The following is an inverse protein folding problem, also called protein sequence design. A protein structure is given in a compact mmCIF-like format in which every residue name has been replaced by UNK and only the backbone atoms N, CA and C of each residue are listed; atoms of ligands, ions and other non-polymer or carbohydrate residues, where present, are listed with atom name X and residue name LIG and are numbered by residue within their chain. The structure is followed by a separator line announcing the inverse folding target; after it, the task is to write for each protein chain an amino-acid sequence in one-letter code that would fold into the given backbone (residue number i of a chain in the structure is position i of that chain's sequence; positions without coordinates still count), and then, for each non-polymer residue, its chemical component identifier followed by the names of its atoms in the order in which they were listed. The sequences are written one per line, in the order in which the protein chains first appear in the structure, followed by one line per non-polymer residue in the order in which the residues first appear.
data_IF_577866822705
#
_entry.id   IF_577866822705
#
_cell.length_a   1.000
_cell.length_b   1.000
_cell.length_c   1.000
_cell.angle_alpha   90.00
_cell.angle_beta   90.00
_cell.angle_gamma   90.00
#
_symmetry.space_group_name_H-M   'P 1'
#
loop_
_entity.id
_entity.type
_entity.pdbx_description
1 polymer ?
#
# COMPACT_ATOMS: atom_id res chain seq x y z
N UNK A 1 -19.70 -99.80 -85.61
CA UNK A 1 -18.96 -98.57 -85.23
C UNK A 1 -19.49 -97.70 -84.53
N UNK A 2 -19.96 -97.74 -83.00
CA UNK A 2 -19.91 -97.30 -81.82
C UNK A 2 -19.51 -97.97 -80.58
N UNK A 3 -18.38 -97.91 -80.40
CA UNK A 3 -17.53 -98.46 -79.05
C UNK A 3 -15.97 -97.88 -78.75
N UNK A 4 -15.94 -96.54 -79.59
CA UNK A 4 -14.31 -96.49 -79.33
C UNK A 4 -14.35 -94.65 -78.46
N UNK A 5 -15.91 -94.66 -78.30
CA UNK A 5 -15.99 -92.92 -77.72
C UNK A 5 -15.99 -92.61 -76.64
N UNK A 6 -16.25 -93.69 -75.96
CA UNK A 6 -16.60 -93.58 -74.22
C UNK A 6 -15.19 -94.22 -73.36
N UNK A 7 -14.49 -94.74 -74.29
CA UNK A 7 -12.95 -95.06 -73.19
C UNK A 7 -11.96 -93.81 -73.23
N UNK A 8 -12.22 -92.63 -73.64
CA UNK A 8 -11.20 -91.92 -73.83
C UNK A 8 -11.94 -90.54 -72.85
N UNK A 9 -12.79 -90.65 -72.79
CA UNK A 9 -13.79 -89.43 -72.44
C UNK A 9 -13.25 -89.98 -69.99
N UNK A 10 -13.57 -91.00 -70.22
CA UNK A 10 -13.28 -91.48 -68.61
C UNK A 10 -11.90 -92.07 -68.44
N UNK A 11 -11.08 -91.15 -68.75
CA UNK A 11 -9.98 -91.48 -68.07
C UNK A 11 -9.09 -90.00 -67.86
N UNK A 12 -9.76 -88.68 -69.29
CA UNK A 12 -9.48 -88.11 -68.87
C UNK A 12 -9.86 -87.09 -67.34
N UNK A 13 -10.89 -87.10 -67.57
CA UNK A 13 -11.65 -86.97 -66.11
C UNK A 13 -10.71 -87.13 -65.05
N UNK A 14 -9.97 -88.44 -64.64
CA UNK A 14 -9.32 -88.96 -63.77
C UNK A 14 -7.87 -88.31 -63.53
N UNK A 15 -7.54 -88.08 -64.71
CA UNK A 15 -6.53 -87.39 -65.32
C UNK A 15 -5.88 -86.24 -64.57
N UNK A 16 -7.29 -85.48 -64.95
CA UNK A 16 -7.57 -83.78 -64.66
C UNK A 16 -7.56 -83.62 -63.17
N UNK A 17 -8.43 -84.32 -62.41
CA UNK A 17 -9.04 -84.62 -60.73
C UNK A 17 -7.52 -84.78 -59.92
N UNK A 18 -6.82 -86.13 -60.49
CA UNK A 18 -5.28 -85.96 -60.25
C UNK A 18 -4.29 -84.94 -59.98
N UNK A 19 -4.38 -84.13 -61.11
CA UNK A 19 -3.42 -82.82 -61.46
C UNK A 19 -3.94 -81.81 -60.95
N UNK A 20 -5.26 -81.44 -60.42
CA UNK A 20 -6.04 -80.50 -59.31
C UNK A 20 -5.61 -80.59 -57.68
N UNK A 21 -5.81 -82.16 -57.56
CA UNK A 21 -5.39 -82.77 -56.60
C UNK A 21 -4.02 -82.50 -55.70
N UNK A 22 -2.98 -82.74 -57.00
CA UNK A 22 -1.45 -82.40 -57.07
C UNK A 22 -1.00 -81.05 -56.70
N UNK A 23 -2.12 -79.94 -57.24
CA UNK A 23 -1.77 -78.50 -57.07
C UNK A 23 -2.45 -78.01 -55.94
N UNK A 24 -3.03 -78.14 -55.52
CA UNK A 24 -3.90 -77.75 -54.15
C UNK A 24 -3.15 -77.87 -53.13
N UNK A 25 -2.71 -79.37 -53.17
CA UNK A 25 -1.66 -80.09 -52.32
C UNK A 25 -0.56 -79.32 -51.97
N UNK A 26 -0.14 -79.25 -53.53
CA UNK A 26 1.16 -77.89 -53.45
C UNK A 26 1.35 -76.52 -53.09
N UNK A 27 0.14 -76.07 -52.93
CA UNK A 27 -0.29 -75.04 -52.30
C UNK A 27 -0.26 -74.89 -51.23
N UNK A 28 -1.08 -76.11 -50.81
CA UNK A 28 -1.23 -76.15 -49.16
C UNK A 28 0.26 -76.47 -48.43
N UNK A 29 0.68 -77.23 -48.99
CA UNK A 29 2.29 -77.49 -48.47
C UNK A 29 3.20 -76.38 -48.75
N UNK A 30 3.55 -75.49 -49.50
CA UNK A 30 3.91 -74.32 -49.58
C UNK A 30 3.45 -73.40 -49.13
N UNK A 31 1.87 -73.40 -48.61
CA UNK A 31 1.77 -72.00 -47.42
C UNK A 31 1.87 -73.07 -45.78
N UNK A 32 2.21 -74.16 -45.65
CA UNK A 32 2.76 -74.07 -44.47
C UNK A 32 4.43 -74.29 -44.42
N UNK A 33 5.25 -74.18 -45.53
CA UNK A 33 6.45 -74.32 -45.49
C UNK A 33 6.94 -72.73 -45.63
N UNK A 34 5.86 -71.74 -45.71
CA UNK A 34 6.70 -70.20 -45.94
C UNK A 34 5.48 -69.62 -44.63
N UNK A 35 4.98 -69.95 -43.46
CA UNK A 35 5.00 -69.94 -42.19
C UNK A 35 6.32 -69.71 -41.01
N UNK A 36 6.87 -68.95 -41.58
CA UNK A 36 8.15 -68.33 -40.95
C UNK A 36 7.87 -68.72 -39.11
N UNK A 37 7.93 -69.45 -38.21
CA UNK A 37 7.69 -69.37 -36.70
C UNK A 37 7.79 -67.67 -36.71
N UNK A 38 7.12 -66.99 -36.13
CA UNK A 38 6.57 -65.62 -35.23
C UNK A 38 7.87 -65.74 -34.51
N UNK A 39 8.99 -65.19 -34.24
CA UNK A 39 9.70 -65.18 -32.96
C UNK A 39 8.42 -64.59 -31.78
N UNK A 40 8.45 -65.17 -30.55
CA UNK A 40 7.49 -65.24 -29.49
C UNK A 40 8.07 -63.79 -29.32
N UNK A 41 7.29 -62.62 -29.61
CA UNK A 41 7.57 -61.49 -29.40
C UNK A 41 8.34 -61.63 -27.80
N UNK A 42 8.97 -61.18 -27.43
CA UNK A 42 9.89 -61.35 -25.94
C UNK A 42 9.02 -60.27 -24.89
N UNK A 43 7.81 -60.79 -24.38
CA UNK A 43 6.68 -59.47 -23.81
C UNK A 43 8.01 -59.48 -22.35
N UNK A 44 8.56 -57.59 -22.75
CA UNK A 44 9.32 -56.97 -21.90
C UNK A 44 8.23 -57.27 -20.40
N UNK A 45 8.75 -58.22 -19.62
CA UNK A 45 8.30 -58.31 -18.22
C UNK A 45 8.71 -57.26 -17.25
N UNK A 46 9.52 -56.39 -17.37
CA UNK A 46 9.99 -55.34 -16.34
C UNK A 46 9.22 -54.74 -16.79
N UNK A 47 8.92 -54.09 -14.92
CA UNK A 47 7.78 -53.23 -14.66
C UNK A 47 8.50 -52.19 -15.18
N UNK A 48 6.98 -51.28 -15.93
CA UNK A 48 6.65 -49.45 -17.10
C UNK A 48 6.76 -49.17 -16.01
N UNK A 49 7.99 -47.67 -15.41
CA UNK A 49 8.06 -46.69 -14.26
C UNK A 49 7.87 -45.47 -15.34
N UNK A 50 6.78 -44.49 -15.09
CA UNK A 50 6.52 -43.34 -15.67
C UNK A 50 7.77 -42.24 -15.44
N UNK A 51 8.18 -41.62 -16.53
CA UNK A 51 9.18 -40.82 -16.53
C UNK A 51 8.22 -39.20 -16.90
N UNK A 52 8.90 -38.45 -16.23
CA UNK A 52 8.43 -37.09 -16.20
C UNK A 52 9.98 -36.63 -16.71
N UNK A 53 10.08 -35.08 -17.52
CA UNK A 53 10.97 -34.57 -17.93
C UNK A 53 10.73 -32.72 -16.90
N UNK A 54 11.98 -32.40 -16.18
CA UNK A 54 12.20 -31.07 -15.82
C UNK A 54 11.90 -30.05 -16.53
N UNK A 55 11.17 -29.20 -16.31
CA UNK A 55 10.71 -28.34 -17.54
C UNK A 55 11.34 -27.05 -16.55
N UNK A 56 11.15 -25.79 -17.11
CA UNK A 56 11.29 -24.22 -16.68
C UNK A 56 9.70 -23.87 -16.41
N UNK A 57 9.77 -23.35 -15.35
CA UNK A 57 8.12 -22.73 -14.48
C UNK A 57 8.71 -21.92 -13.87
N UNK A 58 7.67 -20.80 -13.54
CA UNK A 58 7.88 -19.73 -12.66
C UNK A 58 7.88 -20.28 -10.87
N UNK A 59 8.54 -19.93 -10.18
CA UNK A 59 8.08 -20.20 -8.74
C UNK A 59 8.22 -19.10 -7.68
N UNK A 60 6.93 -19.00 -7.13
CA UNK A 60 7.13 -18.15 -5.90
C UNK A 60 7.16 -18.44 -4.60
N UNK A 61 7.68 -17.78 -3.41
CA UNK A 61 7.87 -17.95 -2.39
C UNK A 61 6.34 -17.64 -2.00
N UNK A 62 5.26 -18.43 -1.61
CA UNK A 62 4.33 -17.38 -0.77
C UNK A 62 4.53 -17.64 0.68
N UNK A 63 3.90 -16.76 1.38
CA UNK A 63 3.35 -16.60 2.86
C UNK A 63 2.26 -16.09 2.92
N UNK A 64 1.19 -17.39 3.44
CA UNK A 64 -0.09 -16.79 4.18
C UNK A 64 0.10 -16.03 5.27
N UNK A 65 -0.75 -15.37 5.80
CA UNK A 65 -0.53 -14.94 7.04
C UNK A 65 -2.08 -13.90 7.39
N UNK A 66 -2.24 -13.88 8.29
CA UNK A 66 -3.44 -13.11 8.92
C UNK A 66 -3.64 -11.60 8.63
N UNK A 67 -3.93 -10.84 7.98
CA UNK A 67 -3.76 -9.36 8.48
C UNK A 67 -5.11 -8.69 9.00
N UNK A 68 -5.53 -7.14 9.64
CA UNK A 68 -6.24 -6.52 9.98
C UNK A 68 -6.25 -5.13 8.96
N UNK A 69 -7.52 -5.14 8.19
CA UNK A 69 -7.56 -3.85 7.50
C UNK A 69 -8.41 -2.49 8.86
N UNK A 70 -7.38 -1.72 8.43
CA UNK A 70 -7.67 -0.19 8.73
C UNK A 70 -8.05 0.54 7.83
N UNK A 71 -8.71 2.00 8.27
CA UNK A 71 -8.65 2.93 7.23
C UNK A 71 -7.24 3.93 7.16
N UNK A 72 -7.26 4.48 5.99
CA UNK A 72 -5.67 4.79 4.78
C UNK A 72 -6.01 6.13 6.23
N UNK A 73 -6.56 7.11 7.53
CA UNK A 73 -6.49 7.58 8.38
C UNK A 73 -7.70 7.87 9.02
N UNK A 74 -7.45 7.74 10.23
CA UNK A 74 -8.62 8.33 11.14
C UNK A 74 -8.23 9.34 11.94
N UNK A 75 -9.25 9.99 12.71
CA UNK A 75 -9.12 10.95 13.73
C UNK A 75 -10.09 11.29 14.16
N UNK A 76 -9.57 11.51 15.62
CA UNK A 76 -11.09 11.68 16.52
C UNK A 76 -10.93 13.75 16.75
N UNK A 77 -11.99 13.72 16.38
CA UNK A 77 -12.51 15.94 16.30
C UNK A 77 -12.75 15.68 17.81
N UNK A 78 -12.18 16.74 18.50
CA UNK A 78 -12.79 17.31 19.42
C UNK A 78 -13.13 18.65 20.16
N UNK A 79 -13.75 19.43 20.85
CA UNK A 79 -13.93 20.62 21.11
C UNK A 79 -12.95 21.46 21.08
N UNK A 80 -12.58 22.70 20.78
CA UNK A 80 -11.55 23.16 21.35
C UNK A 80 -11.64 24.38 22.00
N UNK A 81 -13.02 24.53 22.44
CA UNK A 81 -13.72 26.13 23.02
C UNK A 81 -15.19 25.17 23.73
N UNK A 82 -15.09 25.59 24.67
CA UNK A 82 -16.47 25.22 25.75
C UNK A 82 -17.68 25.68 25.29
N UNK A 83 -19.07 25.50 25.16
CA UNK A 83 -20.08 26.03 25.01
C UNK A 83 -21.31 24.72 24.66
N UNK A 84 -22.28 24.58 24.39
CA UNK A 84 -23.42 24.61 23.60
C UNK A 84 -23.43 24.18 21.95
N UNK A 85 -23.51 22.47 21.85
CA UNK A 85 -23.89 22.55 20.70
C UNK A 85 -25.46 22.57 19.90
N UNK A 86 -24.98 23.97 18.88
CA UNK A 86 -26.37 24.87 18.57
C UNK A 86 -26.52 23.88 17.49
N UNK A 87 -25.70 23.39 16.16
CA UNK A 87 -26.21 22.85 15.41
C UNK A 87 -24.92 21.37 15.01
N UNK A 88 -25.36 20.43 14.66
CA UNK A 88 -24.98 19.21 13.75
C UNK A 88 -25.39 18.29 12.92
N UNK A 89 -24.74 18.89 12.13
CA UNK A 89 -25.01 19.25 9.99
C UNK A 89 -24.63 17.66 9.65
N UNK A 90 -24.21 16.30 10.24
CA UNK A 90 -23.75 15.18 9.87
C UNK A 90 -24.17 14.42 10.51
N UNK A 91 -24.67 12.66 10.32
CA UNK A 91 -24.31 11.44 10.78
C UNK A 91 -24.15 10.47 10.79
N UNK A 92 -23.54 9.43 11.52
CA UNK A 92 -22.60 8.42 11.19
C UNK A 92 -23.00 7.78 9.48
N UNK A 93 -21.88 7.46 9.21
CA UNK A 93 -21.99 7.14 7.78
C UNK A 93 -21.95 8.15 6.64
N UNK A 94 -21.71 9.50 7.24
CA UNK A 94 -22.06 10.50 5.84
C UNK A 94 -20.84 10.94 5.24
N UNK A 95 -20.85 10.86 3.99
CA UNK A 95 -19.87 11.24 3.15
C UNK A 95 -19.24 13.19 3.49
N UNK A 96 -18.05 13.19 4.39
CA UNK A 96 -17.70 14.34 4.41
C UNK A 96 -16.94 15.19 3.41
N UNK A 97 -16.13 16.71 3.24
CA UNK A 97 -15.03 17.07 2.38
C UNK A 97 -14.09 17.50 3.42
N UNK A 98 -13.40 18.26 3.23
CA UNK A 98 -12.09 18.79 4.10
C UNK A 98 -12.57 20.08 3.89
N UNK A 99 -12.75 20.30 5.21
CA UNK A 99 -13.50 22.12 5.58
C UNK A 99 -14.88 21.97 5.60
N UNK A 100 -15.37 20.78 5.01
CA UNK A 100 -16.97 20.82 5.58
C UNK A 100 -17.28 20.97 7.00
N UNK A 101 -18.25 21.81 7.51
CA UNK A 101 -18.85 22.04 8.73
C UNK A 101 -19.52 20.61 9.31
N UNK A 102 -18.92 20.07 10.29
CA UNK A 102 -19.54 18.92 10.67
C UNK A 102 -20.72 19.73 11.83
N UNK A 103 -20.44 20.22 12.52
CA UNK A 103 -21.19 20.56 13.85
C UNK A 103 -20.50 22.36 14.17
N UNK A 104 -21.39 23.10 15.10
CA UNK A 104 -21.40 24.15 15.08
C UNK A 104 -21.42 24.38 17.23
N UNK A 105 -20.35 24.86 17.34
CA UNK A 105 -20.55 25.31 19.07
C UNK A 105 -21.00 27.22 19.41
N UNK A 106 -22.04 27.06 20.24
CA UNK A 106 -22.24 28.38 20.51
C UNK A 106 -22.00 29.08 21.79
N UNK A 107 -21.09 29.95 21.39
CA UNK A 107 -20.44 30.58 22.92
C UNK A 107 -20.61 32.01 22.73
N UNK A 108 -21.58 32.49 22.74
CA UNK A 108 -22.20 33.90 22.83
C UNK A 108 -21.45 34.57 23.53
N UNK A 109 -20.27 34.66 25.05
CA UNK A 109 -19.68 34.97 25.14
C UNK A 109 -18.57 35.44 24.75
N UNK A 110 -18.03 35.14 23.66
CA UNK A 110 -16.46 35.32 22.93
C UNK A 110 -17.05 35.85 21.89
N UNK A 111 -18.14 36.32 21.52
CA UNK A 111 -18.75 36.79 20.60
C UNK A 111 -18.93 39.02 20.98
N UNK A 112 -18.98 38.85 22.66
CA UNK A 112 -19.37 39.81 23.40
C UNK A 112 -17.82 40.04 23.53
N UNK A 113 -17.01 39.36 24.18
CA UNK A 113 -15.78 39.75 24.15
C UNK A 113 -14.92 40.40 22.96
N UNK A 114 -14.80 40.15 21.83
CA UNK A 114 -15.03 40.24 20.57
C UNK A 114 -15.24 41.79 20.19
N UNK A 115 -16.93 42.14 20.32
CA UNK A 115 -17.23 43.96 20.73
C UNK A 115 -16.90 44.70 21.45
N UNK A 116 -16.12 43.89 23.02
CA UNK A 116 -15.21 44.82 23.45
C UNK A 116 -13.90 45.23 23.13
N UNK A 117 -13.31 43.56 22.60
CA UNK A 117 -12.12 44.19 22.37
C UNK A 117 -11.95 45.12 21.01
N UNK A 118 -12.65 45.45 19.96
CA UNK A 118 -13.20 45.73 18.74
C UNK A 118 -13.02 47.00 19.79
N UNK A 119 -14.15 47.60 20.32
CA UNK A 119 -14.73 48.91 20.75
C UNK A 119 -13.12 49.32 21.79
N UNK A 120 -12.14 48.81 22.31
CA UNK A 120 -11.35 48.83 22.76
C UNK A 120 -10.08 49.58 21.88
N UNK A 121 -9.91 48.37 20.72
CA UNK A 121 -9.15 48.98 19.48
C UNK A 121 -9.38 50.12 18.94
N UNK A 122 -10.59 50.53 19.08
CA UNK A 122 -11.15 51.75 18.22
C UNK A 122 -10.46 52.98 18.83
N UNK A 123 -10.64 52.68 20.35
CA UNK A 123 -10.00 53.39 21.26
C UNK A 123 -8.89 54.27 21.16
N UNK A 124 -7.86 53.13 21.06
CA UNK A 124 -6.57 53.21 21.00
C UNK A 124 -5.65 53.70 19.61
N UNK A 125 -6.71 53.03 18.43
CA UNK A 125 -6.67 54.33 16.92
C UNK A 125 -6.91 55.71 17.57
N UNK A 126 -7.76 56.07 18.12
CA UNK A 126 -7.89 57.33 18.09
C UNK A 126 -7.25 58.11 19.20
N UNK A 127 -6.89 57.53 19.54
CA UNK A 127 -5.65 57.75 20.75
C UNK A 127 -4.13 58.29 20.30
N UNK A 128 -3.96 57.41 19.15
CA UNK A 128 -2.75 57.24 18.22
C UNK A 128 -3.06 58.38 17.52
N UNK A 129 -4.05 58.89 16.38
CA UNK A 129 -4.68 60.28 15.89
C UNK A 129 -4.22 61.47 16.44
N UNK A 130 -4.69 61.45 17.95
CA UNK A 130 -4.74 62.50 18.90
C UNK A 130 -2.69 62.60 19.04
N UNK A 131 -2.19 61.76 19.48
CA UNK A 131 -0.53 61.99 19.40
C UNK A 131 0.06 61.80 18.05
N UNK A 132 -0.70 61.58 16.44
CA UNK A 132 -0.06 62.21 15.54
C UNK A 132 0.13 63.22 15.38
N UNK A 133 -1.67 64.16 15.42
CA UNK A 133 -1.54 65.29 15.97
C UNK A 133 -0.89 66.51 16.44
N UNK A 134 -0.64 66.00 17.68
CA UNK A 134 0.60 66.31 18.50
C UNK A 134 1.94 66.57 18.15
N UNK A 135 2.46 65.29 17.21
CA UNK A 135 3.86 65.85 16.38
C UNK A 135 3.59 66.67 15.23
N UNK A 136 2.96 66.98 14.46
CA UNK A 136 2.48 68.11 13.96
C UNK A 136 2.00 69.30 14.32
N UNK A 137 1.50 69.68 15.44
CA UNK A 137 1.36 70.60 16.41
C UNK A 137 2.95 71.36 16.66
N UNK A 138 3.62 70.15 17.10
CA UNK A 138 4.62 70.70 18.06
C UNK A 138 6.24 70.88 16.70
N UNK A 139 6.25 70.26 15.38
CA UNK A 139 6.86 70.52 14.41
C UNK A 139 6.72 71.50 13.85
N UNK A 140 5.06 72.48 13.48
CA UNK A 140 4.84 73.61 13.44
C UNK A 140 5.57 74.73 14.23
N UNK A 141 5.85 74.31 15.38
CA UNK A 141 5.73 75.36 16.90
C UNK A 141 7.45 75.37 16.59
N UNK A 142 8.53 74.23 15.84
CA UNK A 142 9.79 74.04 15.67
C UNK A 142 9.76 75.51 14.26
N UNK A 143 9.60 75.05 13.13
CA UNK A 143 9.30 75.89 12.05
C UNK A 143 9.01 77.53 12.79
N UNK A 144 8.60 77.97 13.37
CA UNK A 144 8.26 78.82 14.24
C UNK A 144 9.25 79.51 14.64
N UNK A 145 10.15 78.81 15.74
CA UNK A 145 11.31 79.31 16.09
C UNK A 145 12.42 79.18 15.72
N UNK A 146 12.37 78.22 14.79
CA UNK A 146 13.65 78.07 13.87
C UNK A 146 13.81 79.62 13.06
N UNK A 147 12.87 79.98 11.89
CA UNK A 147 12.48 81.30 11.21
C UNK A 147 12.62 82.76 12.84
N UNK A 148 12.30 82.00 13.59
CA UNK A 148 12.62 83.75 14.84
C UNK A 148 13.71 83.70 14.84
N UNK A 149 14.70 82.48 15.13
CA UNK A 149 16.18 82.13 15.74
C UNK A 149 17.00 83.42 14.49
N UNK A 150 16.89 82.22 13.45
CA UNK A 150 17.07 83.06 12.02
C UNK A 150 17.07 84.26 12.12
N UNK A 151 16.39 85.18 12.35
CA UNK A 151 15.95 86.58 12.26
C UNK A 151 16.82 87.30 13.52
N UNK A 152 16.61 86.83 14.44
CA UNK A 152 17.63 87.32 15.74
C UNK A 152 19.30 86.96 15.38
N UNK A 153 19.63 85.84 14.79
CA UNK A 153 20.97 85.58 14.30
C UNK A 153 20.98 86.64 13.13
N UNK A 154 20.78 87.16 12.16
CA UNK A 154 20.67 88.43 11.34
C UNK A 154 20.81 89.73 11.72
N UNK A 155 19.59 89.94 13.03
CA UNK A 155 20.10 90.90 13.76
C UNK A 155 21.42 91.31 14.54
N UNK A 156 21.83 90.45 15.47
CA UNK A 156 22.66 90.13 16.04
C UNK A 156 24.01 89.93 15.03
N UNK A 157 24.07 90.09 13.95
CA UNK A 157 24.96 89.93 12.96
C UNK A 157 25.38 91.62 12.96
N UNK A 158 24.16 92.43 12.63
CA UNK A 158 24.33 93.27 12.24
C UNK A 158 24.21 94.96 13.54
N UNK A 159 24.64 94.21 15.22
CA UNK A 159 24.56 94.88 15.87
C UNK A 159 23.49 95.64 16.90
N UNK A 160 22.31 95.51 16.51
CA UNK A 160 21.39 95.40 16.55
C UNK A 160 20.27 94.65 17.70
N UNK A 161 20.96 93.48 18.21
CA UNK A 161 20.20 93.56 19.23
C UNK A 161 21.47 92.67 20.92
N UNK A 162 21.04 92.81 21.73
CA UNK A 162 21.91 92.06 22.75
C UNK A 162 22.39 90.26 22.52
N UNK A 163 23.12 89.94 23.08
CA UNK A 163 23.55 88.85 23.02
C UNK A 163 22.80 87.75 23.94
N UNK A 164 21.81 88.11 24.85
CA UNK A 164 20.98 87.82 25.79
C UNK A 164 19.62 87.28 24.94
N UNK A 165 19.58 88.06 23.82
CA UNK A 165 17.92 88.04 23.02
C UNK A 165 18.74 86.79 21.84
N UNK A 166 19.58 86.38 21.64
CA UNK A 166 19.85 85.50 20.72
C UNK A 166 19.79 83.96 21.39
N UNK A 167 20.80 84.18 23.05
CA UNK A 167 20.75 83.32 23.67
C UNK A 167 18.93 82.45 23.97
N UNK A 168 18.54 83.29 24.60
CA UNK A 168 16.88 83.37 24.58
C UNK A 168 16.33 82.57 23.33
N UNK A 169 16.66 83.29 21.96
CA UNK A 169 15.77 82.41 20.96
C UNK A 169 16.33 81.06 20.79
N UNK A 170 17.77 80.56 20.79
CA UNK A 170 18.52 79.41 20.98
C UNK A 170 18.30 78.73 21.40
N UNK A 171 17.92 79.03 23.18
CA UNK A 171 17.01 77.89 23.92
C UNK A 171 15.74 78.00 23.55
N UNK A 172 14.79 78.55 22.88
CA UNK A 172 13.45 78.38 22.76
C UNK A 172 13.63 77.49 21.67
N UNK A 173 14.35 77.76 20.68
CA UNK A 173 14.19 76.07 19.49
C UNK A 173 14.71 75.04 20.05
N UNK A 174 15.98 75.20 20.85
CA UNK A 174 16.12 74.03 21.15
C UNK A 174 15.11 73.05 22.07
N UNK A 175 14.75 73.84 22.99
CA UNK A 175 13.43 73.50 23.75
C UNK A 175 12.40 72.64 22.60
N UNK A 176 12.09 73.77 21.69
CA UNK A 176 10.68 73.28 20.82
C UNK A 176 11.13 71.92 19.92
N UNK A 177 12.65 71.42 19.62
CA UNK A 177 13.58 70.56 19.33
C UNK A 177 13.16 69.19 20.04
N UNK A 178 13.04 69.79 21.43
CA UNK A 178 13.20 68.35 22.23
C UNK A 178 11.59 68.33 22.19
N UNK A 179 10.55 69.25 22.56
CA UNK A 179 8.99 68.89 22.64
C UNK A 179 8.79 67.74 21.37
N UNK A 180 9.32 68.45 20.35
CA UNK A 180 9.32 67.00 19.23
C UNK A 180 9.58 65.75 19.20
N UNK A 181 10.75 65.80 20.34
CA UNK A 181 11.12 64.16 20.24
C UNK A 181 10.21 63.27 21.22
N UNK A 182 9.49 64.38 22.61
CA UNK A 182 8.43 63.86 23.86
C UNK A 182 7.19 63.37 22.60
N UNK A 183 6.70 64.50 22.01
CA UNK A 183 5.56 63.93 20.66
C UNK A 183 5.93 62.41 20.08
N UNK A 184 6.90 62.80 19.74
CA UNK A 184 7.27 61.17 18.96
C UNK A 184 7.33 60.27 19.70
N UNK A 185 7.86 59.91 20.65
CA UNK A 185 7.90 58.83 21.88
C UNK A 185 6.61 58.50 22.22
N UNK A 186 5.63 59.64 22.46
CA UNK A 186 4.13 59.21 22.35
C UNK A 186 3.29 58.69 21.49
N UNK A 187 3.72 58.87 20.37
CA UNK A 187 3.09 58.62 19.31
C UNK A 187 3.63 56.93 18.87
N UNK A 188 4.87 57.41 19.53
CA UNK A 188 5.47 55.33 19.09
C UNK A 188 5.28 54.86 20.49
N UNK A 189 4.68 55.08 21.37
CA UNK A 189 3.96 54.37 22.64
C UNK A 189 2.52 54.21 22.05
N UNK A 190 1.72 55.16 21.73
CA UNK A 190 -0.06 54.90 20.88
C UNK A 190 0.39 53.96 19.96
N UNK A 191 1.43 53.79 18.85
CA UNK A 191 1.70 52.67 18.07
C UNK A 191 1.57 51.80 18.91
N UNK A 192 2.44 51.15 19.95
CA UNK A 192 2.28 50.00 20.59
C UNK A 192 1.50 49.59 20.89
N UNK A 193 0.28 50.40 21.00
CA UNK A 193 -0.95 50.23 22.02
C UNK A 193 -2.17 49.95 21.05
N UNK A 194 -1.79 50.19 20.02
CA UNK A 194 -2.47 50.09 18.97
C UNK A 194 -2.57 48.24 18.08
N UNK A 195 -1.47 47.81 18.58
CA UNK A 195 -0.80 46.73 18.12
C UNK A 195 -0.87 45.61 19.06
N UNK A 196 -0.93 46.15 20.17
CA UNK A 196 -1.51 45.27 21.58
C UNK A 196 -2.75 44.74 21.26
N UNK A 197 -3.73 46.19 21.34
CA UNK A 197 -4.90 45.40 21.41
C UNK A 197 -5.60 45.11 19.92
N UNK A 198 -4.95 44.99 18.77
CA UNK A 198 -5.29 44.65 17.63
C UNK A 198 -5.13 43.10 17.73
N UNK A 199 -3.79 42.74 18.33
CA UNK A 199 -3.45 40.85 18.89
C UNK A 199 -4.34 40.41 19.37
N UNK A 200 -4.81 41.26 20.69
CA UNK A 200 -6.06 41.14 21.09
C UNK A 200 -7.81 40.68 21.01
N UNK A 201 -7.65 41.64 19.86
CA UNK A 201 -8.96 40.92 18.83
C UNK A 201 -8.35 40.28 17.72
N UNK A 202 -7.39 39.80 17.02
CA UNK A 202 -6.67 38.62 16.44
C UNK A 202 -7.28 37.80 17.43
N UNK A 203 -6.58 36.79 18.42
CA UNK A 203 -6.76 35.79 19.32
C UNK A 203 -8.38 35.74 19.77
N UNK A 204 -9.26 36.95 19.65
CA UNK A 204 -10.75 36.18 20.12
C UNK A 204 -10.93 36.02 18.62
N UNK A 205 -10.98 35.91 17.77
CA UNK A 205 -11.12 35.59 16.53
C UNK A 205 -10.49 34.26 16.35
N UNK A 206 -9.51 34.24 16.73
CA UNK A 206 -9.05 32.87 16.41
C UNK A 206 -9.80 31.50 17.02
N UNK A 207 -10.61 32.29 18.34
CA UNK A 207 -10.75 31.54 19.53
C UNK A 207 -12.45 31.14 18.88
N UNK A 208 -12.96 32.35 18.52
CA UNK A 208 -14.12 32.29 17.49
C UNK A 208 -14.19 30.93 16.02
N UNK A 209 -13.53 31.06 15.56
CA UNK A 209 -13.36 29.80 14.29
C UNK A 209 -13.27 28.97 14.60
N UNK A 210 -13.07 28.12 16.27
CA UNK A 210 -12.99 27.33 17.02
C UNK A 210 -14.19 27.23 17.62
N UNK A 211 -15.31 27.62 17.08
CA UNK A 211 -16.55 27.07 17.64
C UNK A 211 -17.08 26.33 16.28
N UNK A 212 -16.27 26.73 14.86
CA UNK A 212 -16.73 25.14 13.72
C UNK A 212 -15.90 24.02 13.69
N UNK A 213 -16.44 22.70 13.81
CA UNK A 213 -15.72 22.03 14.15
C UNK A 213 -15.63 21.57 12.25
N UNK A 214 -14.73 21.49 11.62
CA UNK A 214 -14.65 20.91 10.29
C UNK A 214 -14.08 19.82 10.36
N UNK A 215 -14.37 19.20 9.10
CA UNK A 215 -13.14 17.87 8.86
C UNK A 215 -11.77 18.48 8.04
N UNK A 216 -10.89 17.64 8.66
CA UNK A 216 -9.63 17.91 8.21
C UNK A 216 -8.92 17.42 6.98
N UNK A 217 -9.65 16.18 6.30
CA UNK A 217 -9.92 15.35 5.15
C UNK A 217 -11.04 14.70 4.69
N UNK A 218 -10.88 14.43 3.21
CA UNK A 218 -12.19 13.80 3.22
C UNK A 218 -12.18 12.44 3.30
N UNK A 219 -13.91 12.05 3.70
CA UNK A 219 -14.57 10.84 4.67
C UNK A 219 -15.36 10.56 4.93
N UNK A 220 -15.27 9.55 5.60
CA UNK A 220 -17.06 9.04 6.37
C UNK A 220 -16.57 9.06 7.69
N UNK A 221 -17.93 9.90 8.13
CA UNK A 221 -18.20 9.71 10.31
C UNK A 221 -18.50 8.28 10.47
N UNK A 222 -17.64 8.13 11.00
CA UNK A 222 -17.46 6.54 11.57
C UNK A 222 -18.08 6.69 12.94
N UNK A 223 -18.11 7.52 13.75
CA UNK A 223 -18.67 7.77 15.36
C UNK A 223 -19.18 9.33 15.34
N UNK A 224 -20.37 9.22 15.78
CA UNK A 224 -20.89 10.44 16.49
C UNK A 224 -21.42 9.95 17.65
N UNK A 225 -20.68 11.13 18.49
CA UNK A 225 -20.60 10.92 20.24
C UNK A 225 -21.30 11.83 20.92
N UNK A 226 -21.65 13.43 20.34
CA UNK A 226 -22.84 14.10 20.54
C UNK A 226 -23.95 14.49 19.96
N UNK A 227 -24.94 14.89 20.88
CA UNK A 227 -26.13 15.71 19.86
C UNK A 227 -26.08 17.15 20.02
N UNK A 228 -27.41 17.74 19.17
CA UNK A 228 -27.36 19.19 18.98
C UNK A 228 -27.99 19.48 20.68
N UNK A 229 -27.64 20.25 21.27
CA UNK A 229 -27.54 20.88 23.08
C UNK A 229 -26.55 20.50 24.21
N UNK A 230 -25.71 19.45 23.25
CA UNK A 230 -24.69 19.03 24.40
C UNK A 230 -23.46 20.03 25.08
N UNK A 231 -23.76 20.23 26.04
CA UNK A 231 -22.50 21.04 26.46
C UNK A 231 -20.91 19.86 26.47
N UNK A 232 -20.56 20.50 25.31
CA UNK A 232 -18.75 19.98 24.50
C UNK A 232 -17.89 21.03 25.40
N UNK A 233 -17.04 20.71 26.19
CA UNK A 233 -15.78 20.92 26.71
C UNK A 233 -14.43 21.21 26.11
N UNK A 234 -13.70 21.96 25.58
CA UNK A 234 -12.55 21.78 25.78
C UNK A 234 -11.71 20.78 26.31
N UNK A 235 -11.01 20.03 26.12
CA UNK A 235 -9.64 19.00 26.43
C UNK A 235 -8.92 19.91 27.15
N UNK A 236 -9.51 19.08 28.76
CA UNK A 236 -8.33 18.72 30.04
C UNK A 236 -7.07 17.24 29.96
N UNK A 237 -6.44 17.92 30.91
CA UNK A 237 -5.77 16.52 31.29
C UNK A 237 -6.21 15.04 32.03
N UNK A 238 -7.71 15.42 32.44
CA UNK A 238 -8.83 14.52 33.11
C UNK A 238 -9.70 13.66 32.08
N UNK A 239 -10.23 14.91 31.27
CA UNK A 239 -11.33 14.65 30.19
C UNK A 239 -10.87 14.83 28.93
N UNK A 240 -11.07 13.75 28.35
CA UNK A 240 -11.28 13.87 26.82
C UNK A 240 -12.04 12.56 25.75
N UNK A 241 -13.27 13.51 25.54
CA UNK A 241 -14.13 12.82 24.74
C UNK A 241 -14.05 13.98 23.54
N UNK A 242 -13.87 12.43 22.20
CA UNK A 242 -14.13 13.22 20.81
C UNK A 242 -15.40 13.62 20.49
N UNK A 243 -16.44 14.51 19.77
CA UNK A 243 -17.17 15.00 19.31
C UNK A 243 -17.48 14.19 18.31
N UNK A 244 -16.61 13.24 16.94
CA UNK A 244 -16.65 13.01 15.74
C UNK A 244 -15.64 11.74 15.68
N UNK A 245 -15.67 10.98 15.39
CA UNK A 245 -14.48 10.51 14.73
C UNK A 245 -14.51 9.71 12.68
N UNK A 246 -13.78 10.41 12.11
CA UNK A 246 -13.72 10.68 10.81
C UNK A 246 -12.56 9.38 10.49
N UNK A 247 -12.87 8.96 9.43
CA UNK A 247 -12.17 7.67 8.68
C UNK A 247 -12.19 7.76 7.26
N UNK A 248 -10.76 7.96 6.76
CA UNK A 248 -10.80 7.78 4.99
C UNK A 248 -10.49 6.65 4.93
N UNK A 249 -11.57 6.08 3.85
CA UNK A 249 -11.64 4.75 3.39
C UNK A 249 -11.63 4.51 1.99
N UNK A 250 -11.54 5.67 1.47
CA UNK A 250 -11.15 5.45 -0.41
C UNK A 250 -10.33 4.31 -0.37
N UNK A 251 -9.39 4.32 0.24
CA UNK A 251 -7.76 3.48 0.18
C UNK A 251 -8.15 2.52 2.12
N UNK A 252 -7.89 0.97 1.66
CA UNK A 252 -7.30 0.85 2.92
C UNK A 252 -6.17 0.16 3.46
N UNK A 253 -6.19 0.51 4.38
CA UNK A 253 -4.53 -0.05 4.85
C UNK A 253 -4.25 -1.83 5.32
N UNK A 254 -4.30 -2.70 5.06
CA UNK A 254 -4.16 -4.05 5.33
C UNK A 254 -2.96 -4.58 6.32
N UNK A 255 -2.48 -4.53 7.43
CA UNK A 255 -1.64 -5.15 8.28
C UNK A 255 -1.04 -6.23 8.57
N UNK A 256 -0.18 -6.77 8.32
CA UNK A 256 -0.25 -8.20 8.20
C UNK A 256 1.43 -8.34 8.99
N UNK A 257 1.96 -9.07 10.34
CA UNK A 257 2.54 -10.01 10.15
C UNK A 257 3.76 -10.63 9.01
N UNK A 258 4.75 -10.06 9.23
CA UNK A 258 5.55 -10.95 8.35
C UNK A 258 6.82 -12.09 9.33
N UNK A 259 7.37 -12.86 9.52
CA UNK A 259 8.01 -14.01 10.12
C UNK A 259 9.65 -13.75 9.78
N UNK A 260 10.20 -13.44 10.76
CA UNK A 260 11.91 -13.15 10.59
C UNK A 260 12.72 -13.74 9.55
N UNK A 261 11.88 -15.29 9.21
CA UNK A 261 12.16 -15.98 8.44
C UNK A 261 12.28 -15.41 6.97
N UNK A 262 11.20 -14.95 6.58
CA UNK A 262 10.83 -14.62 5.20
C UNK A 262 11.02 -12.97 5.26
N UNK A 263 11.52 -12.06 6.28
CA UNK A 263 12.26 -10.84 6.07
C UNK A 263 12.79 -10.29 5.15
N UNK A 264 13.64 -11.47 4.65
CA UNK A 264 15.01 -11.27 3.70
C UNK A 264 14.86 -11.04 2.32
N UNK A 265 13.31 -11.80 1.98
CA UNK A 265 13.20 -12.15 0.97
C UNK A 265 11.74 -11.14 0.81
N UNK A 266 11.20 -10.47 1.72
CA UNK A 266 10.31 -9.42 1.56
C UNK A 266 10.94 -8.18 0.55
N UNK A 267 10.07 -7.24 0.01
CA UNK A 267 10.49 -6.00 -0.87
C UNK A 267 9.42 -5.21 -0.95
N UNK A 268 9.18 -3.99 -1.12
CA UNK A 268 8.39 -2.99 -1.71
C UNK A 268 8.05 -3.24 -2.80
N UNK A 269 7.20 -3.16 -3.22
CA UNK A 269 5.79 -3.78 -4.57
C UNK A 269 5.95 -5.22 -4.67
N UNK A 270 5.96 -6.16 -3.82
CA UNK A 270 5.72 -7.55 -3.38
C UNK A 270 4.52 -7.88 -3.92
N UNK A 271 3.93 -8.55 -4.80
CA UNK A 271 2.29 -8.59 -4.83
C UNK A 271 1.94 -9.24 -3.37
N UNK A 272 0.41 -8.54 -3.27
CA UNK A 272 -0.38 -9.52 -1.92
C UNK A 272 -1.64 -9.78 -2.88
N UNK A 273 -2.48 -10.72 -2.22
CA UNK A 273 -3.81 -11.08 -2.62
C UNK A 273 -4.17 -11.10 -1.20
N UNK A 274 -4.84 -10.35 -1.16
CA UNK A 274 -6.06 -10.05 0.24
C UNK A 274 -7.36 -10.97 0.16
N UNK A 275 -7.47 -11.51 0.87
CA UNK A 275 -9.09 -12.14 0.90
C UNK A 275 -9.53 -11.83 2.05
N UNK A 276 -10.47 -10.84 2.48
CA UNK A 276 -11.56 -10.39 3.38
C UNK A 276 -12.12 -11.61 3.88
N UNK A 277 -12.12 -12.08 5.21
CA UNK A 277 -13.55 -13.18 5.64
C UNK A 277 -14.78 -13.19 5.60
N UNK A 278 -15.21 -11.67 5.92
CA UNK A 278 -16.92 -10.96 5.55
C UNK A 278 -17.04 -11.19 4.37
N UNK A 279 -16.24 -11.29 3.24
CA UNK A 279 -16.56 -11.03 1.52
C UNK A 279 -16.48 -12.05 0.56
N UNK A 280 -17.45 -12.85 0.21
CA UNK A 280 -17.42 -13.43 -0.32
C UNK A 280 -17.16 -13.07 -2.01
N UNK A 281 -16.08 -13.94 -2.88
CA UNK A 281 -15.95 -13.13 -4.44
C UNK A 281 -14.39 -13.05 -4.88
N UNK A 282 -13.94 -12.54 -6.08
CA UNK A 282 -12.87 -12.07 -5.94
C UNK A 282 -11.81 -11.96 -5.13
N UNK A 283 -10.20 -11.93 -4.74
CA UNK A 283 -9.66 -11.29 -4.02
C UNK A 283 -9.06 -10.13 -4.33
N UNK A 284 -8.68 -9.25 -3.46
CA UNK A 284 -8.32 -8.26 -3.65
C UNK A 284 -6.98 -7.91 -4.24
N UNK A 285 -6.25 -7.35 -5.27
CA UNK A 285 -4.97 -7.59 -5.61
C UNK A 285 -4.16 -6.13 -4.83
N UNK A 286 -3.13 -5.62 -4.23
CA UNK A 286 -2.41 -5.14 -3.71
C UNK A 286 -0.93 -5.11 -3.89
N UNK A 287 0.03 -4.46 -3.12
CA UNK A 287 1.54 -4.32 -3.30
C UNK A 287 1.45 -3.77 -1.98
N UNK A 288 2.55 -4.43 -1.79
CA UNK A 288 3.30 -4.34 -0.34
C UNK A 288 4.01 -2.89 -0.81
N UNK A 289 3.61 -1.51 0.52
CA UNK A 289 3.90 -0.18 0.30
C UNK A 289 4.86 -0.18 1.20
N UNK A 290 5.42 -0.79 2.43
CA UNK A 290 5.75 -0.13 3.35
C UNK A 290 5.61 -1.70 4.58
N UNK A 291 6.98 -1.73 5.34
CA UNK A 291 7.16 -2.32 6.60
C UNK A 291 8.00 -1.36 7.42
N UNK A 292 7.94 -2.26 8.94
CA UNK A 292 8.31 -1.11 9.54
C UNK A 292 10.16 -1.12 10.00
N UNK A 293 11.01 -1.70 8.86
CA UNK A 293 12.29 -2.03 9.11
C UNK A 293 12.80 -2.67 10.91
N UNK A 294 11.66 -2.94 11.62
CA UNK A 294 12.26 -3.80 12.73
C UNK A 294 10.99 -4.62 13.14
N UNK A 295 11.74 -5.50 13.91
CA UNK A 295 11.01 -6.88 14.49
C UNK A 295 10.33 -6.51 15.61
N UNK A 296 9.32 -6.70 16.29
CA UNK A 296 8.62 -6.63 17.20
C UNK A 296 9.35 -8.14 18.05
N UNK A 297 9.89 -7.50 19.29
CA UNK A 297 10.58 -8.20 20.04
C UNK A 297 9.87 -9.75 20.73
N UNK A 298 8.54 -9.60 20.88
CA UNK A 298 7.70 -10.43 21.67
C UNK A 298 7.37 -11.24 20.82
N UNK A 299 6.99 -11.15 19.38
CA UNK A 299 6.07 -11.86 18.18
C UNK A 299 7.57 -12.43 17.06
N UNK A 300 8.69 -11.72 16.73
CA UNK A 300 9.63 -12.03 16.31
C UNK A 300 8.96 -11.18 14.65
N UNK A 301 7.81 -10.75 14.03
CA UNK A 301 7.54 -10.16 13.07
C UNK A 301 7.87 -9.06 12.85
N UNK A 302 7.79 -8.63 11.46
CA UNK A 302 7.72 -7.15 11.21
C UNK A 302 6.39 -6.82 10.43
N UNK A 303 6.56 -6.08 10.69
CA UNK A 303 4.93 -5.02 10.64
C UNK A 303 5.33 -4.64 8.84
N UNK A 304 4.10 -5.18 8.36
CA UNK A 304 4.18 -5.02 6.63
C UNK A 304 3.06 -4.16 6.34
N UNK A 305 2.84 -3.17 5.51
CA UNK A 305 1.47 -2.75 4.56
C UNK A 305 1.41 -2.83 3.63
N UNK A 306 0.04 -2.96 3.07
CA UNK A 306 -0.07 -3.25 1.90
C UNK A 306 -1.58 -2.16 1.53
N UNK A 307 -1.30 -1.04 1.04
CA UNK A 307 -2.50 -0.57 0.03
C UNK A 307 -3.12 -1.43 -0.50
N UNK A 308 -4.58 -1.06 -0.44
CA UNK A 308 -6.05 -1.35 -1.28
C UNK A 308 -6.62 -0.40 -1.49
N UNK A 309 -6.85 0.01 -2.58
CA UNK A 309 -7.84 0.77 -3.12
C UNK A 309 -9.41 0.29 -2.79
N UNK A 310 -9.88 1.50 -2.47
CA UNK A 310 -11.66 0.83 -2.20
C UNK A 310 -12.46 1.84 -2.77
N UNK A 311 -12.26 1.86 -4.40
CA UNK A 311 -13.62 2.94 -4.65
C UNK A 311 -14.70 2.43 -4.83
N UNK A 312 -15.50 1.17 -4.53
CA UNK A 312 -16.59 0.86 -4.21
C UNK A 312 -17.45 0.95 -3.10
N UNK A 313 -16.14 0.85 -1.70
CA UNK A 313 -16.57 1.14 -0.43
C UNK A 313 -17.27 -0.17 0.42
N UNK A 314 -16.10 -1.39 -0.31
CA UNK A 314 -16.58 -2.54 0.10
C UNK A 314 -15.87 -2.89 1.31
N UNK A 315 -14.39 -2.36 1.53
CA UNK A 315 -13.66 -2.81 2.49
C UNK A 315 -14.25 -2.04 3.73
N UNK A 316 -14.27 -2.27 5.09
CA UNK A 316 -14.58 -1.47 5.80
C UNK A 316 -13.10 -1.87 7.16
N UNK A 317 -12.69 -0.95 7.39
CA UNK A 317 -12.09 -0.65 8.71
C UNK A 317 -12.40 -1.98 9.53
N UNK A 318 -11.60 -2.83 10.33
CA UNK A 318 -11.78 -3.49 11.77
C UNK A 318 -11.98 -4.80 10.95
N UNK A 319 -11.78 -5.19 9.53
CA UNK A 319 -11.85 -6.35 8.96
C UNK A 319 -11.18 -7.19 8.98
N UNK A 320 -10.78 -8.47 8.79
CA UNK A 320 -10.13 -9.32 9.40
C UNK A 320 -10.07 -10.19 7.74
N UNK A 321 -8.37 -10.31 7.39
CA UNK A 321 -8.11 -10.83 5.76
C UNK A 321 -7.42 -11.48 6.70
N UNK A 322 -7.26 -12.74 5.16
CA UNK A 322 -6.41 -13.92 4.73
C UNK A 322 -5.44 -13.09 3.69
N UNK A 323 -4.08 -13.23 3.94
CA UNK A 323 -3.12 -12.39 3.00
C UNK A 323 -2.37 -13.26 2.49
N UNK A 324 -2.37 -13.72 1.00
CA UNK A 324 -1.10 -14.05 0.66
C UNK A 324 0.42 -13.46 -0.01
N UNK A 325 1.50 -13.38 0.45
CA UNK A 325 2.56 -12.59 0.07
C UNK A 325 3.17 -13.05 -1.06
N UNK A 326 3.48 -12.46 -2.05
CA UNK A 326 4.31 -13.11 -2.86
C UNK A 326 5.42 -12.71 -3.12
N UNK A 327 6.46 -13.46 -2.42
CA UNK A 327 8.24 -12.63 -2.36
C UNK A 327 8.78 -13.97 -3.63
N UNK A 328 10.21 -13.66 -3.83
CA UNK A 328 11.56 -14.30 -4.40
C UNK A 328 10.85 -15.01 -5.70
N UNK A 329 10.25 -14.34 -6.36
CA UNK A 329 9.79 -14.65 -7.72
C UNK A 329 10.88 -15.05 -8.25
N UNK A 330 11.09 -16.19 -8.94
CA UNK A 330 11.99 -17.20 -9.85
C UNK A 330 10.95 -17.01 -11.08
N UNK A 331 10.79 -16.82 -12.23
CA UNK A 331 10.48 -16.93 -13.37
C UNK A 331 10.80 -18.57 -13.99
N UNK A 332 11.92 -18.84 -14.59
CA UNK A 332 12.43 -19.42 -14.74
C UNK A 332 13.04 -20.34 -14.52
N UNK A 333 12.72 -21.37 -13.06
CA UNK A 333 13.33 -21.98 -12.08
C UNK A 333 12.92 -23.94 -13.16
N UNK A 334 14.19 -24.57 -12.93
CA UNK A 334 14.16 -25.87 -13.24
C UNK A 334 12.99 -26.69 -12.25
N UNK A 335 12.07 -27.04 -12.55
CA UNK A 335 11.33 -27.45 -11.75
C UNK A 335 11.03 -29.36 -12.16
N UNK A 336 10.92 -29.71 -10.76
CA UNK A 336 10.23 -31.26 -10.98
C UNK A 336 8.80 -31.34 -10.02
N UNK A 337 7.83 -32.24 -10.10
CA UNK A 337 6.80 -32.44 -9.12
C UNK A 337 7.50 -32.63 -7.75
N UNK A 338 7.08 -32.16 -6.90
CA UNK A 338 7.07 -32.21 -5.28
C UNK A 338 7.22 -33.43 -4.99
N UNK A 339 6.07 -34.33 -5.60
CA UNK A 339 6.45 -36.04 -5.26
C UNK A 339 7.12 -36.93 -5.86
N UNK A 340 7.99 -36.09 -6.73
CA UNK A 340 9.54 -36.92 -7.12
C UNK A 340 10.51 -36.86 -5.99
N UNK A 341 10.57 -35.66 -5.40
CA UNK A 341 11.60 -35.58 -4.57
C UNK A 341 11.65 -36.55 -2.96
N UNK A 342 12.38 -37.07 -3.13
CA UNK A 342 13.04 -38.00 -1.76
C UNK A 342 13.73 -37.10 -0.96
N UNK A 343 13.89 -37.45 0.46
CA UNK A 343 14.70 -37.19 1.95
C UNK A 343 15.51 -37.91 2.43
N UNK A 344 16.55 -37.90 2.60
CA UNK A 344 17.07 -39.16 3.24
C UNK A 344 18.01 -38.30 4.38
N UNK A 345 18.58 -39.21 5.38
CA UNK A 345 20.10 -38.83 6.16
C UNK A 345 20.87 -37.89 5.45
N UNK A 346 21.32 -38.61 3.82
CA UNK A 346 22.43 -38.13 2.75
C UNK A 346 21.75 -36.59 2.33
N UNK A 347 20.40 -36.16 2.28
CA UNK A 347 20.01 -35.21 1.53
C UNK A 347 18.69 -35.56 0.63
N UNK A 348 18.90 -34.45 -0.05
CA UNK A 348 17.48 -34.46 -1.21
C UNK A 348 17.83 -35.60 -2.55
N UNK A 349 17.06 -36.32 -3.34
CA UNK A 349 17.66 -36.90 -4.57
C UNK A 349 15.91 -37.06 -4.70
N UNK A 350 16.14 -37.14 -6.53
CA UNK A 350 15.36 -37.61 -7.37
C UNK A 350 15.72 -39.30 -7.81
N UNK A 351 14.59 -40.10 -8.05
CA UNK A 351 15.26 -41.05 -9.34
C UNK A 351 15.06 -40.83 -10.55
N UNK A 352 15.86 -40.89 -11.14
CA UNK A 352 16.28 -40.95 -12.79
C UNK A 352 15.81 -43.01 -13.48
N UNK A 353 15.63 -43.05 -14.35
CA UNK A 353 16.01 -44.06 -15.32
C UNK A 353 17.27 -44.22 -15.79
N UNK A 354 18.40 -44.73 -16.36
CA UNK A 354 19.65 -44.52 -16.68
C UNK A 354 19.98 -45.68 -17.25
N UNK A 355 20.01 -46.08 -18.71
CA UNK A 355 20.31 -47.27 -19.22
C UNK A 355 19.40 -48.72 -18.68
N UNK A 356 17.79 -48.22 -18.29
CA UNK A 356 16.73 -49.00 -18.31
C UNK A 356 16.79 -49.53 -16.82
N UNK A 357 17.51 -48.80 -15.92
CA UNK A 357 17.42 -49.13 -14.35
C UNK A 357 16.69 -47.65 -13.80
N UNK A 358 16.64 -48.33 -12.54
CA UNK A 358 16.26 -47.07 -11.47
C UNK A 358 17.69 -46.51 -10.69
N UNK A 359 17.78 -45.30 -11.01
CA UNK A 359 19.17 -44.95 -10.34
C UNK A 359 18.65 -43.66 -9.96
N UNK A 360 19.40 -43.57 -8.02
CA UNK A 360 19.22 -42.42 -7.36
C UNK A 360 20.01 -41.30 -7.47
N UNK A 361 19.84 -39.86 -7.91
CA UNK A 361 20.25 -38.91 -8.52
C UNK A 361 20.35 -37.64 -6.99
N UNK A 362 21.30 -37.22 -6.45
CA UNK A 362 21.14 -36.32 -5.62
C UNK A 362 20.83 -34.88 -6.42
N UNK A 363 20.13 -34.11 -5.15
CA UNK A 363 19.70 -32.67 -6.45
C UNK A 363 20.01 -31.46 -4.65
N UNK A 364 19.97 -30.46 -5.28
CA UNK A 364 19.47 -29.38 -4.63
C UNK A 364 17.98 -28.24 -4.80
N UNK A 365 17.76 -29.01 -3.56
CA UNK A 365 16.28 -28.17 -3.90
C UNK A 365 16.24 -26.75 -3.33
N UNK A 366 15.50 -25.66 -4.42
CA UNK A 366 14.92 -24.48 -3.85
C UNK A 366 13.41 -23.98 -3.45
N UNK A 367 13.07 -23.20 -4.30
CA UNK A 367 11.97 -22.63 -3.65
C UNK A 367 10.18 -24.30 -4.15
N UNK A 368 9.63 -24.27 -3.01
CA UNK A 368 8.26 -25.20 -3.63
C UNK A 368 7.11 -24.20 -3.90
N UNK A 369 6.22 -24.62 -4.87
CA UNK A 369 5.15 -24.13 -5.70
C UNK A 369 4.30 -24.96 -6.28
N UNK A 370 2.74 -24.92 -5.80
CA UNK A 370 1.75 -25.36 -6.71
C UNK A 370 2.12 -26.68 -7.24
N UNK A 371 3.09 -26.93 -6.20
CA UNK A 371 3.17 -29.37 -6.32
C UNK A 371 4.43 -29.42 -7.14
N UNK A 372 5.05 -28.70 -7.47
CA UNK A 372 6.74 -28.42 -8.30
C UNK A 372 7.46 -27.45 -7.05
N UNK A 373 8.79 -28.55 -7.01
CA UNK A 373 10.07 -27.92 -6.50
C UNK A 373 11.01 -27.57 -7.57
N UNK A 374 11.78 -26.52 -7.44
CA UNK A 374 12.61 -25.75 -8.25
C UNK A 374 13.96 -26.88 -7.46
N UNK A 375 14.33 -27.03 -8.85
CA UNK A 375 16.02 -27.91 -8.58
C UNK A 375 17.21 -26.66 -8.93
N UNK A 376 18.07 -26.98 -8.03
CA UNK A 376 18.81 -25.50 -7.90
C UNK A 376 20.20 -26.21 -8.41
N UNK A 377 20.70 -27.49 -8.16
CA UNK A 377 21.35 -28.32 -8.90
C UNK A 377 21.55 -29.94 -8.81
N UNK A 378 22.14 -30.77 -9.83
CA UNK A 378 22.37 -32.33 -9.75
C UNK A 378 21.39 -32.12 -11.02
N UNK A 379 20.50 -31.79 -11.54
CA UNK A 379 19.43 -32.12 -12.73
C UNK A 379 19.90 -31.24 -14.03
N UNK A 380 19.27 -31.90 -14.77
CA UNK A 380 19.50 -31.49 -16.57
C UNK A 380 17.91 -31.54 -16.74
N UNK A 381 17.53 -30.54 -18.03
CA UNK A 381 16.32 -29.94 -18.47
C UNK A 381 15.85 -32.03 -19.06
N UNK A 382 16.90 -32.80 -19.50
CA UNK A 382 16.99 -33.52 -20.47
C UNK A 382 17.15 -34.80 -19.79
N UNK A 383 16.99 -35.02 -17.98
CA UNK A 383 17.62 -36.35 -17.55
C UNK A 383 15.67 -36.54 -16.73
N UNK A 384 15.75 -38.09 -17.01
CA UNK A 384 14.77 -38.34 -16.93
C UNK A 384 13.93 -38.30 -15.71
N UNK A 385 13.10 -38.00 -15.11
CA UNK A 385 12.88 -38.40 -13.72
C UNK A 385 11.13 -38.97 -12.98
N UNK A 386 11.28 -40.04 -12.37
CA UNK A 386 10.05 -40.68 -12.26
C UNK A 386 9.03 -39.73 -11.40
N UNK A 387 7.85 -39.20 -11.63
CA UNK A 387 7.28 -38.80 -10.96
C UNK A 387 6.85 -38.21 -9.37
N UNK A 388 6.92 -39.62 -9.12
CA UNK A 388 6.79 -40.05 -7.68
C UNK A 388 7.74 -41.03 -6.93
N UNK A 389 8.41 -40.76 -6.09
CA UNK A 389 9.73 -41.45 -4.92
C UNK A 389 8.58 -42.43 -4.36
N UNK A 390 7.59 -42.14 -3.89
CA UNK A 390 6.94 -43.25 -3.30
C UNK A 390 6.24 -44.87 -4.43
N UNK A 391 6.70 -45.88 -3.97
CA UNK A 391 6.07 -46.76 -4.19
C UNK A 391 7.34 -47.15 -6.13
N UNK A 392 8.40 -46.15 -6.50
CA UNK A 392 8.95 -46.71 -6.91
C UNK A 392 9.92 -47.89 -6.78
N UNK A 393 10.16 -48.88 -7.56
CA UNK A 393 11.15 -49.39 -7.21
C UNK A 393 12.75 -49.36 -6.86
N UNK A 394 13.34 -50.02 -5.69
CA UNK A 394 14.52 -49.73 -5.54
C UNK A 394 16.11 -49.26 -6.52
N UNK A 395 16.63 -48.41 -6.22
CA UNK A 395 17.97 -48.54 -6.96
C UNK A 395 18.32 -49.32 -7.84
N UNK A 396 19.03 -49.98 -9.00
CA UNK A 396 19.49 -50.77 -9.53
C UNK A 396 18.34 -51.71 -10.31
N UNK A 397 16.77 -51.48 -10.26
CA UNK A 397 15.77 -53.27 -10.39
C UNK A 397 16.09 -52.06 -12.05
N UNK A 398 15.96 -53.34 -12.71
CA UNK A 398 15.46 -52.96 -14.35
C UNK A 398 13.81 -52.87 -14.65
N UNK A 399 13.43 -51.52 -15.31
CA UNK A 399 12.67 -51.11 -15.46
C UNK A 399 13.10 -50.93 -17.32
N UNK A 400 11.16 -50.63 -17.81
CA UNK A 400 10.59 -49.89 -18.60
C UNK A 400 10.62 -48.55 -18.64
N UNK A 401 11.12 -47.42 -19.10
CA UNK A 401 10.63 -46.60 -18.55
C UNK A 401 9.05 -46.03 -19.81
N UNK A 402 8.09 -45.37 -19.40
CA UNK A 402 6.94 -45.37 -20.11
C UNK A 402 6.81 -43.96 -19.93
N UNK A 403 6.47 -42.87 -21.29
CA UNK A 403 6.12 -41.61 -21.06
C UNK A 403 4.72 -41.34 -21.08
N UNK A 404 4.19 -40.71 -19.88
CA UNK A 404 3.11 -40.41 -19.44
C UNK A 404 1.73 -40.52 -20.17
N UNK A 405 1.87 -40.76 -22.00
CA UNK A 405 0.53 -40.43 -22.94
C UNK A 405 0.81 -41.88 -23.66
N UNK A 406 0.76 -42.80 -22.69
CA UNK A 406 0.51 -44.49 -23.37
C UNK A 406 -0.16 -45.15 -22.38
N UNK A 407 -1.38 -44.30 -21.78
CA UNK A 407 -2.42 -44.63 -20.77
C UNK A 407 -3.79 -44.25 -21.05
N UNK A 408 -4.16 -44.36 -22.58
CA UNK A 408 -5.68 -43.82 -22.86
C UNK A 408 -6.46 -44.81 -22.56
#
# INVERSE_FOLDING_TARGET
MMDGMKFIRRNGIKALVALVGISVMGTIAARYLAASPSQPTQVDTRPGVEVDHPHRAPVVQRLETNATLEAFEETDLFAKVSGYLSEVRVDIGDHVKAGQVLAVISVPEMEDELAEDKAQLDSKQRALETAQSQVEHNKANVALQDVTLKRQEILFKSRNIANQDLDVAQANADIAKADVGVAEANLSFAAAQVKLAAATVERIKTLINYEQIVAPFDGVVARRLVDRGDLVQAPTASRTTPLFTLQRIDTIRVFCDVPENDVPHLHIGDPAIVKPYGLQGKPFVGTVTRFSFSLDPATRNMRTEIDLPNPEERLYPGMYAEVSLEMNQRPDALTVPTAAVGSDSAGNFVYTVSDNHIARLAIKIGLTDNGRTEVTAGLSKDTPVVPTFRGTPPPGTAVRPATGAERS
#
